data_IF_702804176151
#
_entry.id   IF_702804176151
#
_cell.length_a   1.000
_cell.length_b   1.000
_cell.length_c   1.000
_cell.angle_alpha   90.00
_cell.angle_beta   90.00
_cell.angle_gamma   90.00
#
_symmetry.space_group_name_H-M   'P 1'
#
loop_
_entity.id
_entity.type
_entity.pdbx_description
1 polymer ?
#
# COMPACT_ATOMS: atom_id res chain seq x y z
N UNK A 1 -21.45 4.06 32.72
CA UNK A 1 -20.46 3.90 34.03
C UNK A 1 -19.51 2.40 33.74
N UNK A 2 -20.37 1.49 32.86
CA UNK A 2 -19.36 0.14 32.74
C UNK A 2 -18.30 0.69 31.33
N UNK A 3 -18.58 1.08 30.54
CA UNK A 3 -17.59 1.31 29.46
C UNK A 3 -16.80 2.27 30.01
N UNK A 4 -17.48 3.07 30.55
CA UNK A 4 -16.05 4.48 31.41
C UNK A 4 -14.89 3.74 32.18
N UNK A 5 -15.65 3.15 32.89
CA UNK A 5 -14.86 2.29 33.46
C UNK A 5 -13.85 1.34 33.04
N UNK A 6 -13.95 0.50 32.09
CA UNK A 6 -13.55 -0.08 31.43
C UNK A 6 -12.13 0.81 30.07
N UNK A 7 -12.32 1.92 29.97
CA UNK A 7 -11.70 2.99 28.77
C UNK A 7 -10.86 3.38 30.34
N UNK A 8 -11.42 3.78 31.49
CA UNK A 8 -10.19 4.11 32.17
C UNK A 8 -9.47 2.69 32.64
N UNK A 9 -9.61 1.81 32.95
CA UNK A 9 -8.68 0.96 33.12
C UNK A 9 -7.55 0.75 32.24
N UNK A 10 -8.08 0.99 30.57
CA UNK A 10 -7.01 0.65 29.30
C UNK A 10 -6.28 2.07 29.59
N UNK A 11 -6.52 2.77 30.07
CA UNK A 11 -5.52 4.21 30.46
C UNK A 11 -4.80 4.15 31.73
N UNK A 12 -4.99 3.59 32.82
CA UNK A 12 -4.31 3.00 33.61
C UNK A 12 -3.32 2.15 33.12
N UNK A 13 -3.73 1.42 32.46
CA UNK A 13 -2.52 0.24 31.85
C UNK A 13 -1.68 1.22 30.88
N UNK A 14 -1.81 2.16 30.51
CA UNK A 14 -1.11 3.05 29.76
C UNK A 14 -1.40 2.34 28.24
N UNK A 15 -2.42 2.13 27.45
CA UNK A 15 -2.91 1.51 26.32
C UNK A 15 -3.67 3.37 26.09
N UNK A 16 -3.17 3.64 25.08
CA UNK A 16 -3.88 5.06 24.11
C UNK A 16 -4.78 4.63 23.51
N UNK A 17 -5.77 4.56 24.14
CA UNK A 17 -7.05 3.84 23.28
C UNK A 17 -8.04 5.23 22.69
N UNK A 18 -8.91 5.73 21.35
CA UNK A 18 -10.17 6.03 20.74
C UNK A 18 -11.21 5.40 21.52
N UNK A 19 -11.93 6.41 22.03
CA UNK A 19 -13.10 5.13 22.02
C UNK A 19 -14.42 6.02 22.11
N UNK A 20 -15.22 5.65 21.17
CA UNK A 20 -16.55 6.27 20.81
C UNK A 20 -18.06 5.40 21.11
N UNK A 21 -19.07 5.71 21.65
CA UNK A 21 -20.14 4.95 21.65
C UNK A 21 -21.48 5.10 20.53
N UNK A 22 -21.67 4.59 19.82
CA UNK A 22 -22.88 5.03 18.74
C UNK A 22 -23.85 4.05 17.84
N UNK A 23 -24.77 4.61 18.08
CA UNK A 23 -25.96 4.06 17.33
C UNK A 23 -25.23 3.22 16.07
N UNK A 24 -25.97 2.42 15.22
CA UNK A 24 -25.63 2.01 14.08
C UNK A 24 -26.05 2.99 12.74
N UNK A 25 -27.24 3.83 12.90
CA UNK A 25 -27.23 5.03 12.77
C UNK A 25 -26.16 6.07 12.28
N UNK A 26 -25.71 6.43 13.80
CA UNK A 26 -24.91 7.22 13.80
C UNK A 26 -23.30 6.87 12.97
N UNK A 27 -23.18 5.45 13.12
CA UNK A 27 -21.95 5.16 12.38
C UNK A 27 -22.01 5.47 11.17
N UNK A 28 -23.09 5.09 10.54
CA UNK A 28 -23.13 5.21 9.27
C UNK A 28 -23.50 6.52 8.42
N UNK A 29 -24.20 7.65 9.72
CA UNK A 29 -23.82 9.30 9.19
C UNK A 29 -22.20 9.40 9.58
N UNK A 30 -21.81 9.06 9.97
CA UNK A 30 -20.23 9.57 10.55
C UNK A 30 -19.27 9.15 9.36
N UNK A 31 -19.49 7.69 9.00
CA UNK A 31 -18.83 7.22 7.66
C UNK A 31 -18.87 7.78 6.83
N UNK A 32 -20.00 8.56 6.40
CA UNK A 32 -20.90 9.38 5.38
C UNK A 32 -19.67 10.63 4.58
N UNK A 33 -19.25 11.26 6.21
CA UNK A 33 -18.43 12.44 6.53
C UNK A 33 -17.35 12.61 6.45
N UNK A 34 -17.36 11.49 6.84
CA UNK A 34 -15.56 11.04 6.86
C UNK A 34 -14.58 9.61 6.73
N UNK A 35 -13.56 9.62 5.57
CA UNK A 35 -13.66 8.75 4.89
C UNK A 35 -12.40 7.86 6.08
N UNK A 36 -11.63 8.65 7.29
CA UNK A 36 -11.16 7.79 8.13
C UNK A 36 -12.14 7.40 9.29
N UNK A 37 -13.26 7.69 9.48
CA UNK A 37 -14.09 6.99 10.34
C UNK A 37 -14.63 5.70 9.16
N UNK A 38 -14.97 5.61 8.07
CA UNK A 38 -15.27 5.23 6.94
C UNK A 38 -14.12 3.70 7.47
N UNK A 39 -12.97 4.28 7.07
CA UNK A 39 -11.81 3.33 7.45
C UNK A 39 -11.59 2.31 8.34
N UNK A 40 -12.11 3.20 9.41
CA UNK A 40 -12.25 2.39 10.53
C UNK A 40 -13.52 1.55 11.08
N UNK A 41 -14.44 1.77 10.39
CA UNK A 41 -15.51 0.57 10.07
C UNK A 41 -15.47 -0.33 9.24
N UNK A 42 -14.52 -0.28 8.33
CA UNK A 42 -14.45 -0.99 7.18
C UNK A 42 -13.13 -2.16 8.14
N UNK A 43 -12.22 -1.99 9.05
CA UNK A 43 -11.85 -2.98 9.62
C UNK A 43 -13.03 -3.29 10.99
N UNK A 44 -13.92 -2.96 10.92
CA UNK A 44 -14.26 -3.41 12.47
C UNK A 44 -14.74 -4.72 12.82
N UNK A 45 -14.36 -5.17 13.37
CA UNK A 45 -14.69 -6.37 14.39
C UNK A 45 -15.20 -6.82 15.57
N UNK A 46 -16.22 -7.54 15.74
CA UNK A 46 -17.16 -8.10 17.43
C UNK A 46 -15.84 -8.42 18.02
N UNK A 47 -15.73 -8.05 18.88
CA UNK A 47 -15.27 -8.87 20.12
C UNK A 47 -15.83 -8.94 21.19
N UNK A 48 -16.97 -8.99 21.50
CA UNK A 48 -18.37 -9.14 22.09
C UNK A 48 -19.37 -8.44 22.08
N UNK A 49 -20.74 -8.94 22.51
CA UNK A 49 -21.70 -8.52 22.03
C UNK A 49 -22.66 -8.91 21.58
N UNK A 50 -23.81 -8.49 20.78
CA UNK A 50 -25.11 -9.07 20.43
C UNK A 50 -24.41 -8.99 18.83
N UNK A 51 -24.45 -10.47 18.22
CA UNK A 51 -24.11 -10.73 17.10
C UNK A 51 -25.06 -10.01 15.83
N UNK A 52 -25.75 -10.16 16.55
CA UNK A 52 -26.96 -9.82 15.30
C UNK A 52 -26.78 -8.14 15.31
N UNK A 53 -27.13 -7.58 15.84
CA UNK A 53 -26.74 -6.32 16.01
C UNK A 53 -25.26 -5.76 15.08
N UNK A 54 -24.47 -6.35 15.21
CA UNK A 54 -23.15 -6.38 14.18
C UNK A 54 -23.00 -6.42 13.37
N UNK A 55 -23.96 -7.43 13.09
CA UNK A 55 -24.57 -8.34 11.10
C UNK A 55 -25.43 -7.12 10.97
N UNK A 56 -26.18 -6.34 11.37
CA UNK A 56 -26.99 -5.53 10.66
C UNK A 56 -26.07 -4.07 10.34
N UNK A 57 -25.09 -3.97 10.86
CA UNK A 57 -24.03 -2.77 10.92
C UNK A 57 -23.57 -2.96 9.83
N UNK A 58 -22.56 -4.20 9.75
CA UNK A 58 -22.28 -4.61 8.41
C UNK A 58 -22.79 -4.83 7.57
N UNK A 59 -24.36 -4.88 7.71
CA UNK A 59 -24.72 -5.28 6.20
C UNK A 59 -25.23 -3.96 5.72
N UNK A 60 -25.89 -3.14 6.71
CA UNK A 60 -26.03 -1.47 6.38
C UNK A 60 -24.96 -0.76 5.67
N UNK A 61 -23.95 -0.66 6.57
CA UNK A 61 -22.30 0.17 6.24
C UNK A 61 -22.11 -0.68 5.04
N UNK A 62 -22.02 -1.98 4.39
CA UNK A 62 -21.25 -2.74 3.11
C UNK A 62 -22.39 -2.19 1.81
N UNK A 63 -23.81 -2.06 2.51
CA UNK A 63 -24.38 -1.43 1.29
C UNK A 63 -24.66 0.41 1.18
N UNK A 64 -24.42 0.67 2.11
CA UNK A 64 -23.85 2.53 1.82
C UNK A 64 -22.65 2.60 1.58
N UNK A 65 -21.42 1.95 1.50
CA UNK A 65 -20.42 2.19 1.04
C UNK A 65 -19.94 2.24 -0.44
N UNK A 66 -19.68 3.18 -1.08
CA UNK A 66 -19.32 3.59 -2.45
C UNK A 66 -17.75 3.14 -2.59
N UNK A 67 -17.22 1.89 -3.60
CA UNK A 67 -16.28 1.42 -3.32
C UNK A 67 -15.21 2.75 -4.72
N UNK A 68 -15.68 3.42 -5.49
CA UNK A 68 -15.14 4.55 -6.40
C UNK A 68 -15.26 5.82 -5.59
N UNK A 69 -16.06 6.26 -4.56
CA UNK A 69 -16.13 7.22 -4.06
C UNK A 69 -14.44 7.14 -3.23
N UNK A 70 -14.44 5.83 -2.35
CA UNK A 70 -13.52 5.53 -1.05
C UNK A 70 -11.90 5.47 -1.95
N UNK A 71 -12.14 4.86 -3.14
CA UNK A 71 -10.91 4.67 -3.80
C UNK A 71 -10.69 6.11 -3.90
N UNK A 72 -11.06 7.18 -4.47
CA UNK A 72 -10.76 8.80 -4.94
C UNK A 72 -10.32 9.44 -3.97
N UNK A 73 -10.87 8.95 -2.57
CA UNK A 73 -10.72 9.82 -0.95
C UNK A 73 -9.39 9.19 -0.52
N UNK A 74 -9.46 7.88 -0.53
CA UNK A 74 -7.63 7.48 0.13
C UNK A 74 -6.84 7.84 -1.26
N UNK A 75 -7.21 7.85 -1.98
CA UNK A 75 -5.95 7.94 -3.05
C UNK A 75 -5.29 9.52 -2.98
N UNK A 76 -6.13 10.46 -2.77
CA UNK A 76 -6.27 11.81 -2.43
C UNK A 76 -5.16 11.66 -0.93
N UNK A 77 -5.76 11.16 0.08
CA UNK A 77 -5.27 11.17 1.42
C UNK A 77 -3.67 10.72 1.18
N UNK A 78 -3.67 9.66 0.63
CA UNK A 78 -2.05 9.36 0.27
C UNK A 78 -1.30 10.22 -0.61
N UNK A 79 -1.80 10.73 -1.30
CA UNK A 79 -1.07 11.71 -2.50
C UNK A 79 -0.66 13.07 -1.29
N UNK A 80 -1.42 13.53 -0.31
CA UNK A 80 -1.18 14.91 0.40
C UNK A 80 -0.47 13.79 1.83
N UNK A 81 -0.52 12.70 2.04
CA UNK A 81 0.69 12.07 2.74
C UNK A 81 1.89 11.79 2.49
N UNK A 82 2.13 11.68 1.02
CA UNK A 82 3.71 11.84 0.58
C UNK A 82 3.80 12.23 0.21
N UNK A 83 3.53 13.57 -0.09
CA UNK A 83 3.96 15.34 -0.50
C UNK A 83 4.38 15.81 1.02
N UNK A 84 4.21 14.98 2.67
CA UNK A 84 4.42 15.80 3.59
C UNK A 84 5.75 14.70 3.62
N UNK A 85 6.31 13.47 2.85
CA UNK A 85 7.29 12.65 2.87
C UNK A 85 8.16 12.99 1.85
N UNK A 86 8.15 13.87 0.71
CA UNK A 86 8.53 14.72 0.05
C UNK A 86 8.41 13.49 -1.31
N UNK A 87 7.45 12.97 -1.28
CA UNK A 87 7.05 12.14 -2.69
C UNK A 87 8.07 11.34 -2.72
N UNK A 88 9.00 11.14 -1.77
CA UNK A 88 10.19 9.97 -2.58
C UNK A 88 10.12 8.72 -1.48
N UNK A 89 10.51 7.53 -1.69
CA UNK A 89 10.89 6.24 -1.05
C UNK A 89 12.34 6.49 -0.53
N UNK A 90 12.96 6.99 -0.93
CA UNK A 90 14.70 7.31 -0.71
C UNK A 90 14.71 8.45 0.37
N UNK A 91 14.21 9.22 1.27
CA UNK A 91 14.39 10.25 2.13
C UNK A 91 15.63 9.60 3.18
N UNK A 92 16.55 9.85 3.40
CA UNK A 92 17.72 9.57 4.35
C UNK A 92 17.19 9.32 5.63
N UNK A 93 15.98 9.99 6.02
CA UNK A 93 15.57 9.55 7.64
C UNK A 93 14.11 9.27 6.95
N UNK A 94 13.29 8.10 6.66
CA UNK A 94 12.65 7.86 6.00
C UNK A 94 11.13 7.14 7.14
N UNK A 95 10.35 7.75 7.15
CA UNK A 95 8.98 7.27 7.99
C UNK A 95 8.21 5.69 7.74
N UNK A 96 8.88 4.23 8.03
CA UNK A 96 8.38 2.76 7.84
C UNK A 96 7.25 2.99 7.63
N UNK A 97 6.35 3.46 7.89
CA UNK A 97 4.89 3.64 8.36
C UNK A 97 4.26 4.75 7.09
N UNK A 98 4.54 5.89 7.42
CA UNK A 98 3.96 6.89 6.31
C UNK A 98 4.62 7.32 4.93
N UNK A 99 5.93 7.30 4.66
CA UNK A 99 6.75 7.58 4.26
C UNK A 99 6.11 6.97 2.55
N UNK A 100 6.48 7.35 1.36
CA UNK A 100 6.31 6.46 0.20
C UNK A 100 7.02 5.32 0.17
N UNK A 101 5.81 3.83 0.02
CA UNK A 101 6.35 2.67 -0.10
C UNK A 101 6.80 2.23 1.56
N UNK A 102 5.77 2.96 2.27
CA UNK A 102 5.91 2.30 3.76
C UNK A 102 4.75 1.63 4.20
N UNK A 103 4.56 0.69 5.45
CA UNK A 103 3.46 0.12 5.52
C UNK A 103 2.04 0.62 5.75
N UNK A 104 1.51 1.89 5.44
CA UNK A 104 0.24 2.58 5.23
C UNK A 104 0.12 2.23 3.62
N UNK A 105 0.74 2.25 2.84
CA UNK A 105 0.78 2.15 1.34
C UNK A 105 -0.38 0.90 1.21
N UNK A 106 0.86 0.02 1.72
CA UNK A 106 -0.23 -1.86 1.87
C UNK A 106 -1.86 -1.96 2.37
N UNK A 107 -1.55 -0.94 3.47
CA UNK A 107 -3.20 -0.70 4.37
C UNK A 107 -4.29 -0.28 3.39
N UNK A 108 -3.39 0.96 2.38
CA UNK A 108 -4.34 1.12 1.89
C UNK A 108 -4.99 0.51 0.00
N UNK A 109 -4.10 -0.17 -0.29
CA UNK A 109 -4.26 -1.22 -0.81
C UNK A 109 -5.16 -2.26 -0.45
N UNK A 110 -5.19 -3.02 1.27
CA UNK A 110 -6.36 -4.08 1.69
C UNK A 110 -7.48 -3.27 1.83
N UNK A 111 -7.27 -1.75 2.08
CA UNK A 111 -8.78 -1.14 2.14
C UNK A 111 -9.37 -0.85 0.93
N UNK A 112 -8.98 -0.57 0.06
CA UNK A 112 -9.40 -0.28 -1.16
C UNK A 112 -10.21 -1.54 -1.84
N UNK A 113 -9.32 -2.75 -1.67
CA UNK A 113 -9.71 -3.72 -2.38
C UNK A 113 -10.84 -4.55 -1.41
N UNK A 114 -11.20 -4.09 -0.12
CA UNK A 114 -12.03 -4.76 0.80
C UNK A 114 -13.16 -3.90 0.37
N UNK A 115 -13.27 -2.52 0.82
CA UNK A 115 -14.91 -1.63 0.16
C UNK A 115 -14.63 -2.11 -1.21
N UNK A 116 -14.02 -2.83 -2.46
CA UNK A 116 -14.41 -3.20 -3.75
C UNK A 116 -15.27 -4.21 -3.71
N UNK A 117 -14.66 -5.13 -2.65
CA UNK A 117 -15.42 -6.11 -2.67
C UNK A 117 -14.39 -7.97 -2.99
N UNK A 118 -13.10 -6.98 -3.45
CA UNK A 118 -11.83 -8.00 -3.65
C UNK A 118 -11.27 -8.66 -2.80
N UNK A 119 -11.33 -8.74 -1.72
CA UNK A 119 -10.83 -9.73 -0.68
C UNK A 119 -10.20 -8.55 1.03
N UNK A 120 -10.22 -9.54 1.61
CA UNK A 120 -9.46 -8.89 3.16
C UNK A 120 -8.09 -8.87 3.17
N UNK A 121 -7.39 -9.72 2.13
CA UNK A 121 -6.02 -10.25 2.76
C UNK A 121 -5.32 -10.67 1.71
N UNK A 122 -3.97 -10.67 1.82
CA UNK A 122 -3.03 -10.86 0.23
C UNK A 122 -3.70 -12.13 -0.41
N UNK A 123 -3.97 -13.00 0.10
CA UNK A 123 -4.05 -14.42 -0.40
C UNK A 123 -5.78 -14.06 -1.00
N UNK A 124 -6.49 -13.81 -0.79
CA UNK A 124 -7.79 -13.35 -1.21
C UNK A 124 -7.56 -12.65 -2.52
N UNK A 125 -6.59 -11.21 -2.43
CA UNK A 125 -6.33 -10.80 -3.32
C UNK A 125 -5.68 -11.66 -4.69
N UNK A 126 -4.97 -12.76 -4.12
CA UNK A 126 -4.25 -13.69 -5.45
C UNK A 126 -5.88 -14.30 -6.04
N UNK A 127 -6.31 -14.95 -4.88
CA UNK A 127 -8.14 -16.25 -5.96
C UNK A 127 -8.56 -14.91 -6.30
N UNK A 128 -8.62 -13.78 -5.98
CA UNK A 128 -9.42 -12.92 -7.04
C UNK A 128 -8.90 -11.96 -8.03
N UNK A 129 -7.65 -12.85 -8.67
CA UNK A 129 -7.16 -12.42 -9.72
C UNK A 129 -6.34 -10.78 -9.88
N UNK A 130 -6.25 -9.96 -8.47
CA UNK A 130 -6.16 -8.75 -8.41
C UNK A 130 -4.40 -8.64 -8.41
N UNK A 131 -4.49 -9.68 -7.70
CA UNK A 131 -2.71 -9.35 -7.48
C UNK A 131 -2.34 -10.97 -8.09
N UNK A 132 -0.64 -11.30 -8.31
CA UNK A 132 -0.75 -12.59 -8.67
C UNK A 132 0.25 -13.19 -7.52
N UNK A 133 0.45 -14.84 -7.42
CA UNK A 133 0.60 -15.13 -6.51
C UNK A 133 2.47 -14.93 -6.19
N UNK A 134 3.22 -14.49 -6.99
CA UNK A 134 4.08 -13.90 -6.84
C UNK A 134 4.53 -12.57 -6.57
N UNK A 135 3.45 -11.73 -6.76
CA UNK A 135 3.24 -10.73 -6.04
C UNK A 135 2.93 -10.46 -4.92
N UNK A 136 2.15 -11.54 -4.64
CA UNK A 136 1.48 -11.50 -3.26
C UNK A 136 2.85 -11.81 -2.58
N UNK A 137 3.60 -12.98 -2.58
CA UNK A 137 4.79 -13.36 -1.88
C UNK A 137 6.06 -12.19 -1.84
N UNK A 138 5.64 -11.10 -2.78
CA UNK A 138 6.83 -9.99 -2.58
C UNK A 138 6.33 -9.16 -1.89
N UNK A 139 4.90 -8.76 -1.90
CA UNK A 139 4.58 -8.07 -0.38
C UNK A 139 4.77 -8.29 0.72
N UNK A 140 4.26 -9.40 0.85
CA UNK A 140 4.47 -9.80 2.59
C UNK A 140 6.12 -10.16 3.21
N UNK A 141 6.11 -9.98 2.08
CA UNK A 141 8.14 -10.35 2.47
C UNK A 141 8.56 -9.03 2.69
N UNK A 142 8.26 -8.06 2.27
CA UNK A 142 8.69 -6.56 1.94
C UNK A 142 7.66 -6.15 3.22
N UNK A 143 6.27 -6.45 3.56
CA UNK A 143 5.44 -6.15 4.53
C UNK A 143 6.04 -6.61 5.92
N UNK A 144 6.59 -7.66 5.65
CA UNK A 144 7.67 -8.37 6.98
C UNK A 144 8.55 -7.71 7.39
N UNK A 145 9.34 -7.20 6.33
CA UNK A 145 10.61 -6.24 6.90
C UNK A 145 10.08 -5.23 7.27
N UNK A 146 9.48 -4.59 6.86
CA UNK A 146 8.94 -3.16 7.10
C UNK A 146 8.50 -3.04 8.65
N UNK A 147 7.63 -4.14 9.11
CA UNK A 147 7.09 -4.39 10.28
C UNK A 147 8.32 -4.57 11.33
N UNK A 148 9.67 -5.31 11.13
CA UNK A 148 10.56 -5.94 11.31
C UNK A 148 11.38 -4.67 12.09
N UNK A 149 11.69 -4.03 10.65
CA UNK A 149 12.30 -2.45 11.29
C UNK A 149 11.52 -1.28 12.12
N UNK A 150 10.31 -1.47 12.03
CA UNK A 150 9.24 -0.61 12.69
C UNK A 150 9.73 -0.82 14.19
N UNK A 151 9.28 -2.87 14.32
CA UNK A 151 9.36 -3.11 15.64
C UNK A 151 11.27 -2.89 16.38
N UNK A 152 12.04 -2.77 15.84
CA UNK A 152 13.35 -2.75 16.40
C UNK A 152 13.20 -1.28 16.28
N UNK A 153 13.10 -0.61 16.04
CA UNK A 153 13.04 1.04 15.80
C UNK A 153 12.36 1.15 17.20
N UNK A 154 11.18 1.17 17.28
CA UNK A 154 10.29 1.59 18.49
C UNK A 154 11.20 1.13 20.02
N UNK A 155 11.67 -0.14 19.73
CA UNK A 155 12.33 -0.89 20.51
C UNK A 155 13.65 -0.45 21.38
N UNK A 156 14.80 0.09 20.17
CA UNK A 156 15.76 0.94 20.66
C UNK A 156 15.83 2.66 20.86
N UNK A 157 14.65 2.90 20.37
CA UNK A 157 13.92 4.41 20.62
C UNK A 157 13.95 4.24 22.36
N UNK A 158 12.91 3.08 22.68
CA UNK A 158 12.07 3.39 23.98
C UNK A 158 10.99 3.58 24.15
N UNK A 159 10.30 3.94 22.83
CA UNK A 159 9.12 5.14 22.49
C UNK A 159 8.50 4.36 21.07
N UNK A 160 7.37 4.90 20.52
CA UNK A 160 6.85 4.53 19.40
C UNK A 160 7.46 6.10 18.29
N UNK A 161 8.25 5.29 17.75
CA UNK A 161 9.11 5.88 16.44
C UNK A 161 9.08 5.59 15.62
N UNK A 162 8.68 5.92 14.39
CA UNK A 162 8.24 5.53 13.20
C UNK A 162 8.85 5.94 11.87
N UNK A 163 9.76 6.85 12.53
CA UNK A 163 11.41 7.90 11.37
C UNK A 163 12.05 7.28 11.63
N UNK A 164 13.00 6.12 10.88
CA UNK A 164 14.34 5.86 10.77
C UNK A 164 16.09 6.65 11.00
N UNK A 165 15.68 7.67 11.91
CA UNK A 165 16.63 8.88 12.15
C UNK A 165 18.09 8.29 12.35
N UNK A 166 19.04 8.99 11.80
CA UNK A 166 20.36 8.89 11.73
C UNK A 166 20.91 8.32 13.04
N UNK A 167 20.72 8.86 14.16
CA UNK A 167 21.36 7.99 15.69
C UNK A 167 20.85 6.60 15.96
N UNK A 168 19.54 6.21 15.10
CA UNK A 168 19.03 5.12 15.69
C UNK A 168 18.94 3.82 14.22
N UNK A 169 19.53 4.59 13.13
CA UNK A 169 20.03 3.90 11.67
C UNK A 169 21.01 2.55 12.18
N UNK A 170 22.34 2.78 13.19
CA UNK A 170 23.20 2.01 13.18
C UNK A 170 22.71 1.15 14.46
N UNK A 171 22.36 1.37 15.35
CA UNK A 171 21.95 0.01 16.36
C UNK A 171 20.50 -0.56 15.59
N UNK A 172 19.40 0.15 14.93
CA UNK A 172 18.91 -0.82 14.19
C UNK A 172 19.89 -2.00 13.34
N UNK A 173 20.64 -1.53 12.63
CA UNK A 173 21.00 -2.56 11.61
C UNK A 173 22.24 -3.67 12.44
N UNK A 174 22.45 -2.96 13.56
CA UNK A 174 23.24 -4.06 14.50
C UNK A 174 22.53 -5.03 15.17
N UNK A 175 21.19 -4.60 15.61
CA UNK A 175 20.35 -5.55 16.08
C UNK A 175 19.60 -6.71 14.85
N UNK A 176 20.07 -6.10 13.82
CA UNK A 176 19.91 -7.36 12.51
C UNK A 176 20.60 -8.55 12.41
N UNK A 177 21.95 -7.95 13.13
CA UNK A 177 23.12 -8.74 13.02
C UNK A 177 24.25 -8.08 12.08
N UNK A 178 23.47 -6.78 11.00
CA UNK A 178 24.94 -6.17 10.31
C UNK A 178 25.88 -5.69 11.06
N UNK A 179 26.52 -6.16 10.16
CA UNK A 179 28.01 -5.25 10.29
C UNK A 179 28.72 -4.62 9.81
N UNK A 180 29.90 -3.61 10.14
CA UNK A 180 30.54 -2.83 9.11
C UNK A 180 31.68 -3.81 8.01
N UNK A 181 31.91 -3.87 7.13
CA UNK A 181 32.43 -5.39 6.57
C UNK A 181 33.35 -4.10 5.37
N UNK A 182 34.59 -4.83 4.94
CA UNK A 182 35.23 -4.06 3.90
C UNK A 182 35.33 -4.77 2.77
N UNK A 183 34.30 -5.03 1.81
CA UNK A 183 34.17 -5.61 0.45
C UNK A 183 36.05 -5.46 -0.42
N UNK A 184 36.19 -6.99 -0.44
CA UNK A 184 37.33 -7.20 -1.60
C UNK A 184 37.29 -6.15 -2.63
N UNK A 185 38.49 -5.48 -2.62
CA UNK A 185 38.87 -4.36 -3.46
C UNK A 185 38.29 -3.00 -3.59
N UNK A 186 37.40 -3.29 -2.23
CA UNK A 186 36.65 -1.62 -1.50
C UNK A 186 37.82 -1.26 -0.97
N UNK A 187 37.83 0.67 -1.38
CA UNK A 187 38.43 1.46 -0.92
C UNK A 187 37.51 2.16 0.65
N UNK A 188 36.66 1.57 0.90
CA UNK A 188 35.44 2.09 2.41
C UNK A 188 34.96 0.79 2.68
N UNK A 189 35.23 0.88 3.63
CA UNK A 189 34.03 -0.15 4.54
C UNK A 189 32.45 0.29 4.47
N UNK A 190 31.84 -0.93 3.74
CA UNK A 190 29.94 -1.17 3.70
C UNK A 190 29.47 -0.81 5.46
N UNK A 191 29.32 0.38 5.68
CA UNK A 191 28.65 0.82 7.26
C UNK A 191 27.53 -0.80 7.24
N UNK A 192 27.01 -0.81 8.22
CA UNK A 192 25.72 -1.28 8.89
C UNK A 192 24.40 -0.95 8.66
N UNK A 193 24.73 0.57 8.84
CA UNK A 193 23.66 1.58 8.23
C UNK A 193 23.01 1.29 7.33
N UNK A 194 24.42 1.49 6.09
CA UNK A 194 24.13 1.39 4.50
C UNK A 194 23.60 0.10 4.16
N UNK A 195 23.92 -0.86 4.43
CA UNK A 195 23.26 -2.38 4.29
C UNK A 195 22.20 -2.39 4.99
N UNK A 196 21.38 -2.02 6.00
CA UNK A 196 19.76 -1.67 6.54
C UNK A 196 19.35 -0.48 5.51
N UNK A 197 19.60 0.37 5.03
CA UNK A 197 19.25 1.57 4.32
C UNK A 197 19.19 0.89 3.17
N UNK A 198 20.04 0.08 2.32
CA UNK A 198 19.79 -0.25 0.95
C UNK A 198 18.44 -1.42 0.86
N UNK A 199 18.42 -2.09 2.02
CA UNK A 199 17.45 -3.40 2.05
C UNK A 199 16.20 -2.37 2.19
N UNK A 200 16.10 -1.62 2.87
CA UNK A 200 14.56 -0.52 3.50
C UNK A 200 14.25 0.35 2.26
N UNK A 201 15.68 0.48 1.09
CA UNK A 201 15.14 1.63 -0.38
C UNK A 201 14.59 0.11 -1.23
N UNK A 202 15.05 -0.79 -1.12
CA UNK A 202 14.55 -1.97 -1.88
C UNK A 202 13.36 -2.99 -1.52
N UNK A 203 12.55 -2.44 -0.52
CA UNK A 203 11.34 -2.66 0.04
C UNK A 203 10.71 -1.37 -0.28
N UNK A 204 10.71 -0.40 0.16
CA UNK A 204 10.13 0.49 0.11
C UNK A 204 9.75 1.14 -1.71
N UNK A 205 10.58 0.74 -2.50
CA UNK A 205 10.60 0.48 -4.18
C UNK A 205 9.83 -0.20 -4.72
N UNK A 206 9.64 -1.54 -4.21
CA UNK A 206 9.13 -2.64 -4.48
C UNK A 206 7.78 -2.25 -4.43
N UNK A 207 6.83 -2.12 -3.04
CA UNK A 207 5.91 -1.41 -2.01
C UNK A 207 5.15 -0.41 -2.97
N UNK A 208 5.85 0.65 -2.80
CA UNK A 208 5.56 1.97 -4.27
C UNK A 208 5.24 0.83 -5.55
N UNK A 209 5.71 0.55 -5.84
CA UNK A 209 5.40 0.20 -7.49
C UNK A 209 4.28 -0.73 -7.64
N UNK A 210 4.27 -1.65 -6.74
CA UNK A 210 3.52 -2.81 -6.49
C UNK A 210 2.61 -2.27 -6.05
N UNK A 211 1.96 -0.96 -5.27
CA UNK A 211 1.12 -0.64 -4.78
C UNK A 211 0.75 0.38 -6.01
N UNK A 212 1.34 0.95 -7.62
CA UNK A 212 0.53 2.05 -8.05
C UNK A 212 0.08 0.73 -9.19
N UNK A 213 0.76 -0.71 -9.26
CA UNK A 213 -0.12 -1.99 -10.07
C UNK A 213 -1.49 -1.82 -9.67
N UNK A 214 -1.51 -2.20 -8.21
CA UNK A 214 -2.80 -2.95 -7.60
C UNK A 214 -3.97 -1.57 -7.38
N UNK A 215 -3.50 -0.54 -6.97
CA UNK A 215 -4.44 0.47 -7.36
C UNK A 215 -4.61 0.73 -8.66
N UNK A 216 -4.28 0.92 -9.40
CA UNK A 216 -4.84 0.95 -10.81
C UNK A 216 -5.51 -0.21 -11.04
N UNK A 217 -5.16 -1.33 -11.06
CA UNK A 217 -6.64 -2.49 -11.32
C UNK A 217 -7.64 -2.93 -10.57
N UNK A 218 -7.34 -1.90 -8.96
CA UNK A 218 -8.86 -1.58 -8.51
C UNK A 218 -9.42 -0.83 -9.21
N UNK A 219 -8.52 0.35 -9.34
CA UNK A 219 -9.77 1.50 -10.30
C UNK A 219 -9.91 1.06 -11.55
N UNK A 220 -9.12 0.56 -12.65
CA UNK A 220 -9.85 -0.60 -13.88
C UNK A 220 -10.53 -1.09 -13.60
N UNK A 221 -11.00 -1.91 -12.68
CA UNK A 221 -12.07 -3.10 -12.27
C UNK A 221 -13.66 -2.29 -11.46
N UNK A 222 -13.16 -1.21 -10.99
CA UNK A 222 -14.63 -0.32 -10.48
C UNK A 222 -15.18 0.39 -12.11
N UNK A 223 -14.19 1.13 -12.75
CA UNK A 223 -14.50 1.61 -14.00
C UNK A 223 -14.29 0.79 -15.27
N UNK A 224 -15.08 -0.73 -15.53
CA UNK A 224 -14.98 -1.27 -16.64
C UNK A 224 -14.93 -0.06 -17.98
N UNK A 225 -13.90 -0.69 -18.95
CA UNK A 225 -14.23 0.41 -20.64
C UNK A 225 -15.71 -0.33 -21.05
N UNK A 226 -16.48 0.16 -21.19
CA UNK A 226 -17.65 -0.28 -22.33
C UNK A 226 -16.75 -0.71 -24.04
N UNK A 227 -15.88 -0.26 -24.28
CA UNK A 227 -15.43 0.03 -25.77
C UNK A 227 -13.85 -1.16 -25.23
N UNK A 228 -14.14 -1.94 -26.41
CA UNK A 228 -12.80 -3.22 -26.81
C UNK A 228 -11.43 -2.39 -27.11
N UNK A 229 -9.94 -2.59 -26.28
CA UNK A 229 -9.00 -2.21 -26.60
C UNK A 229 -8.78 -2.10 -28.01
N UNK A 230 -8.18 -1.14 -28.70
CA UNK A 230 -7.85 -0.74 -29.96
C UNK A 230 -6.45 -0.67 -30.57
N UNK A 231 -6.48 -1.47 -31.20
CA UNK A 231 -4.49 -1.65 -31.73
C UNK A 231 -3.81 -0.41 -32.15
N UNK A 232 -3.09 0.03 -31.46
CA UNK A 232 -2.07 1.06 -31.77
C UNK A 232 -1.17 0.79 -33.30
N UNK A 233 -0.30 -0.75 -32.49
CA UNK A 233 0.36 -1.57 -33.60
C UNK A 233 0.33 -3.05 -32.70
N UNK A 234 1.85 -3.61 -33.42
CA UNK A 234 1.56 -5.32 -33.10
C UNK A 234 1.86 -5.56 -31.50
N UNK A 235 2.89 -4.55 -31.00
CA UNK A 235 2.98 -4.61 -29.66
C UNK A 235 1.69 -4.01 -28.46
N UNK A 236 1.12 -3.01 -28.77
CA UNK A 236 0.07 -1.90 -28.20
C UNK A 236 -0.84 -1.55 -28.59
N UNK A 237 -2.19 -1.69 -27.86
CA UNK A 237 -3.51 -2.02 -27.36
C UNK A 237 -3.83 -0.15 -26.83
N UNK A 238 -4.43 0.46 -27.61
CA UNK A 238 -5.43 1.64 -26.58
C UNK A 238 -6.36 1.29 -25.84
N UNK A 239 -6.52 1.36 -24.47
CA UNK A 239 -7.12 0.95 -24.10
C UNK A 239 -8.10 2.32 -23.01
N UNK A 240 -8.56 2.61 -23.73
CA UNK A 240 -9.71 4.13 -23.21
C UNK A 240 -8.70 4.79 -23.06
N UNK A 241 -7.50 5.12 -23.71
CA UNK A 241 -6.44 6.34 -23.20
C UNK A 241 -5.27 5.67 -22.38
N UNK A 242 -5.33 4.09 -22.34
CA UNK A 242 -4.17 3.78 -21.69
C UNK A 242 -3.04 3.03 -22.58
N UNK A 243 -2.20 3.52 -22.36
CA UNK A 243 -1.00 2.35 -22.89
C UNK A 243 -1.54 0.85 -22.65
N UNK A 244 -1.64 -0.07 -23.25
CA UNK A 244 -1.66 -1.80 -22.72
C UNK A 244 -0.81 -2.46 -23.88
N UNK A 245 -0.17 -3.21 -23.23
CA UNK A 245 0.64 -4.53 -23.84
C UNK A 245 -0.32 -5.37 -24.33
N UNK A 246 0.13 -5.89 -25.48
CA UNK A 246 -0.71 -6.88 -26.39
C UNK A 246 -0.15 -8.09 -25.70
N UNK A 247 1.09 -8.71 -25.32
CA UNK A 247 1.52 -10.00 -24.57
C UNK A 247 1.89 -9.26 -23.04
N UNK A 248 1.34 -10.12 -22.46
CA UNK A 248 2.56 -9.62 -20.58
C UNK A 248 3.93 -10.32 -20.91
N UNK A 249 4.33 -10.76 -21.99
CA UNK A 249 5.93 -11.32 -21.84
C UNK A 249 6.44 -10.24 -22.61
N UNK A 250 5.53 -9.49 -23.62
CA UNK A 250 6.29 -8.59 -24.52
C UNK A 250 8.09 -7.83 -24.15
N UNK A 251 8.02 -7.14 -23.07
CA UNK A 251 9.25 -6.83 -22.30
C UNK A 251 10.11 -7.65 -22.35
N UNK A 252 10.02 -8.64 -22.32
CA UNK A 252 11.19 -9.85 -21.58
C UNK A 252 11.33 -10.60 -23.10
N UNK A 253 10.35 -11.23 -24.12
CA UNK A 253 11.22 -10.95 -25.53
C UNK A 253 11.91 -10.28 -26.47
N UNK A 254 11.26 -8.48 -26.10
CA UNK A 254 11.64 -7.75 -26.64
C UNK A 254 12.02 -6.36 -25.99
N UNK A 255 13.09 -6.07 -25.10
CA UNK A 255 13.29 -5.17 -24.48
C UNK A 255 13.22 -3.62 -24.93
N UNK A 256 13.41 -3.85 -26.54
CA UNK A 256 13.30 -2.43 -26.79
C UNK A 256 12.24 -1.80 -26.80
N UNK A 257 11.11 -2.68 -26.63
CA UNK A 257 9.71 -1.98 -26.59
C UNK A 257 9.43 -1.26 -25.13
N UNK A 258 10.54 -1.48 -24.21
CA UNK A 258 10.22 -0.60 -23.04
C UNK A 258 10.64 0.81 -23.26
N UNK A 259 11.40 1.22 -24.14
CA UNK A 259 11.37 2.40 -24.89
C UNK A 259 10.58 2.89 -25.55
N UNK A 260 9.63 2.14 -26.70
CA UNK A 260 8.95 2.24 -27.43
C UNK A 260 7.42 2.78 -26.35
N UNK A 261 7.32 2.20 -25.29
CA UNK A 261 6.01 2.06 -24.26
C UNK A 261 6.08 3.69 -23.86
N UNK A 262 7.16 4.37 -23.62
CA UNK A 262 7.48 5.87 -23.25
C UNK A 262 7.61 7.06 -24.46
N UNK A 263 7.94 6.24 -25.43
CA UNK A 263 7.96 7.41 -26.95
C UNK A 263 6.31 7.33 -27.36
N UNK A 264 5.40 6.28 -27.18
CA UNK A 264 4.22 6.53 -27.07
C UNK A 264 3.29 7.14 -26.54
N UNK A 265 3.85 6.98 -25.13
CA UNK A 265 3.17 7.67 -23.93
C UNK A 265 3.37 9.46 -24.18
N UNK A 266 4.27 9.91 -24.55
CA UNK A 266 5.12 11.07 -24.80
C UNK A 266 4.48 11.53 -26.69
N UNK A 267 4.28 10.77 -27.65
CA UNK A 267 4.20 11.19 -28.84
C UNK A 267 2.33 11.41 -28.96
N UNK A 268 1.55 11.20 -27.91
CA UNK A 268 0.42 10.67 -28.48
C UNK A 268 -0.54 11.64 -27.46
N UNK A 269 -0.90 12.34 -27.54
CA UNK A 269 -1.94 13.43 -27.26
C UNK A 269 -3.02 12.88 -26.48
N UNK A 270 -3.51 11.75 -27.31
CA UNK A 270 -4.95 10.49 -26.83
C UNK A 270 -4.29 9.35 -25.86
N UNK A 271 -3.16 9.30 -25.74
CA UNK A 271 -2.68 8.43 -24.67
C UNK A 271 -2.40 8.62 -22.99
N UNK A 272 -2.97 8.89 -22.27
CA UNK A 272 -3.03 9.34 -20.91
C UNK A 272 -1.51 8.88 -19.81
N UNK A 273 -2.04 7.73 -19.70
CA UNK A 273 -1.32 6.64 -18.64
C UNK A 273 -1.07 5.04 -19.79
N UNK A 274 -0.33 4.59 -18.38
CA UNK A 274 -0.15 2.97 -18.68
C UNK A 274 -1.33 2.51 -18.15
N UNK A 275 -1.82 1.12 -18.65
CA UNK A 275 -2.65 0.37 -17.95
C UNK A 275 -2.00 -0.18 -17.04
N UNK A 276 -2.33 -1.24 -15.96
CA UNK A 276 -2.30 -2.23 -14.86
C UNK A 276 -1.72 -3.25 -15.15
N UNK A 277 -1.75 -3.63 -16.55
CA UNK A 277 -1.14 -4.67 -17.52
C UNK A 277 0.16 -4.43 -18.08
N UNK A 278 0.22 -3.38 -18.38
CA UNK A 278 1.01 -2.88 -18.72
C UNK A 278 2.17 -2.55 -17.20
N UNK A 279 2.24 -2.04 -16.81
CA UNK A 279 2.80 -1.94 -15.55
C UNK A 279 3.40 -2.68 -14.73
N UNK A 280 2.89 -3.53 -14.72
CA UNK A 280 2.58 -5.37 -14.80
C UNK A 280 3.98 -5.63 -15.13
N UNK A 281 3.68 -6.12 -16.91
CA UNK A 281 4.56 -5.89 -17.79
C UNK A 281 6.24 -5.58 -17.35
N UNK A 282 5.91 -4.34 -17.17
CA UNK A 282 7.33 -3.60 -16.86
C UNK A 282 8.09 -4.18 -15.75
N UNK A 283 7.21 -4.23 -14.39
CA UNK A 283 7.40 -5.15 -12.80
C UNK A 283 8.18 -6.15 -13.36
N UNK A 284 7.84 -6.75 -13.81
CA UNK A 284 8.23 -8.13 -14.33
C UNK A 284 9.29 -8.62 -15.55
N UNK A 285 9.69 -7.46 -16.41
CA UNK A 285 10.69 -7.36 -16.94
C UNK A 285 12.17 -6.96 -16.60
N UNK A 286 12.56 -7.00 -15.41
CA UNK A 286 13.48 -6.78 -14.64
C UNK A 286 14.45 -7.74 -14.01
#
# INVERSE_FOLDING_TARGET
EQVEAFIRSCWDAGLEIGSSVRSVEECLSEAANDVTVQTSLLEARRVCGDAALFARFEHQFGAQLDPHAFLVAKTLEMRQRHTKHENTPYALEPNCKESPGGLRDLHLILWVARAAGLGKRWDELAHSGLATPYEVRQIQRNEALLFLIRARLHAMAGRREDRLVFDLQTAVAESFGYRSQTPEGARFPLRASETLMRRYYWAAKAVTQLSQILLLNIEERLNPSTQAPQPINARFLDKNGLIEVASDDLYQRDPHAILETFLLYQSSTGLQNLSARTLRALYNAR
#
